data_IF_274289325246
#
_entry.id   IF_274289325246
#
_cell.length_a   1.000
_cell.length_b   1.000
_cell.length_c   1.000
_cell.angle_alpha   90.00
_cell.angle_beta   90.00
_cell.angle_gamma   90.00
#
_symmetry.space_group_name_H-M   'P 1'
#
loop_
_entity.id
_entity.type
_entity.pdbx_description
1 polymer ?
#
# COMPACT_ATOMS: atom_id res chain seq x y z
N UNK A 1 16.23 -14.56 -32.20
CA UNK A 1 17.44 -14.28 -31.28
C UNK A 1 17.18 -15.67 -30.54
N UNK A 2 18.07 -16.51 -29.99
CA UNK A 2 17.43 -17.68 -29.08
C UNK A 2 17.71 -16.70 -27.50
N UNK A 3 16.41 -16.88 -26.79
CA UNK A 3 15.89 -17.06 -25.86
C UNK A 3 17.39 -17.05 -24.22
N UNK A 4 17.48 -16.12 -23.64
CA UNK A 4 18.10 -16.48 -22.79
C UNK A 4 18.15 -17.66 -21.85
N UNK A 5 16.80 -17.75 -21.39
CA UNK A 5 15.86 -19.23 -21.24
C UNK A 5 16.98 -20.83 -21.64
N UNK A 6 16.93 -20.43 -23.37
CA UNK A 6 18.19 -21.54 -23.18
C UNK A 6 19.46 -21.86 -23.11
N UNK A 7 19.98 -21.04 -22.09
CA UNK A 7 21.60 -20.70 -21.45
C UNK A 7 21.45 -21.39 -19.54
N UNK A 8 20.35 -21.72 -19.63
CA UNK A 8 19.55 -21.92 -17.84
C UNK A 8 19.78 -23.36 -17.93
N UNK A 9 19.83 -23.79 -16.79
CA UNK A 9 20.87 -25.83 -16.70
C UNK A 9 19.61 -26.21 -16.45
N UNK A 10 19.46 -27.43 -17.47
CA UNK A 10 17.94 -28.13 -17.31
C UNK A 10 16.99 -27.60 -18.63
N UNK A 11 16.93 -26.39 -19.41
CA UNK A 11 16.89 -26.16 -20.34
C UNK A 11 16.36 -27.11 -21.40
N UNK A 12 15.12 -28.10 -22.00
CA UNK A 12 14.89 -29.00 -22.39
C UNK A 12 14.87 -28.70 -24.32
N UNK A 13 15.35 -29.99 -24.56
CA UNK A 13 15.44 -30.24 -26.12
C UNK A 13 14.28 -30.20 -26.79
N UNK A 14 14.05 -29.68 -27.43
CA UNK A 14 12.38 -29.97 -28.73
C UNK A 14 12.80 -31.02 -29.20
N UNK A 15 12.10 -31.94 -29.07
CA UNK A 15 11.83 -32.83 -30.01
C UNK A 15 10.80 -32.01 -31.43
N UNK A 16 11.08 -32.71 -32.42
CA UNK A 16 10.62 -32.48 -34.20
C UNK A 16 8.59 -32.21 -33.65
N UNK A 17 8.21 -33.20 -33.11
CA UNK A 17 6.40 -33.24 -32.32
C UNK A 17 6.73 -31.96 -32.04
N UNK A 18 7.22 -31.68 -30.67
CA UNK A 18 7.33 -30.40 -29.79
C UNK A 18 7.48 -29.30 -30.93
N UNK A 19 8.46 -29.00 -31.69
CA UNK A 19 8.31 -28.02 -32.71
C UNK A 19 7.36 -27.86 -33.80
N UNK A 20 6.77 -28.79 -34.05
CA UNK A 20 5.44 -28.90 -34.71
C UNK A 20 4.30 -28.11 -34.14
N UNK A 21 4.43 -28.52 -32.59
CA UNK A 21 3.27 -28.17 -31.79
C UNK A 21 3.14 -26.33 -31.26
N UNK A 22 4.79 -26.03 -31.58
CA UNK A 22 5.02 -24.60 -30.73
C UNK A 22 4.64 -23.92 -32.32
N UNK A 23 5.35 -24.24 -33.51
CA UNK A 23 5.03 -23.76 -34.81
C UNK A 23 3.33 -23.49 -35.13
N UNK A 24 2.20 -24.31 -34.57
CA UNK A 24 1.05 -24.45 -34.47
C UNK A 24 0.31 -23.52 -33.96
N UNK A 25 0.87 -23.29 -32.44
CA UNK A 25 0.83 -22.65 -31.50
C UNK A 25 1.31 -20.77 -31.63
N UNK A 26 2.74 -20.74 -32.32
CA UNK A 26 2.30 -19.40 -32.72
C UNK A 26 1.75 -19.11 -34.17
N UNK A 27 1.32 -19.96 -34.95
CA UNK A 27 0.49 -19.51 -35.99
C UNK A 27 -0.81 -19.39 -35.48
N UNK A 28 -1.40 -20.01 -34.58
CA UNK A 28 -2.55 -19.70 -34.10
C UNK A 28 -2.72 -18.48 -32.96
N UNK A 29 -1.63 -18.14 -32.62
CA UNK A 29 -1.62 -16.81 -31.60
C UNK A 29 -1.58 -15.61 -32.63
N UNK A 30 -0.52 -15.79 -33.57
CA UNK A 30 -0.76 -14.85 -34.90
C UNK A 30 -1.41 -14.54 -35.76
N UNK A 31 -2.25 -15.41 -35.85
CA UNK A 31 -3.88 -15.19 -36.47
C UNK A 31 -4.98 -14.82 -35.44
N UNK A 32 -4.69 -14.86 -34.06
CA UNK A 32 -6.18 -14.43 -33.19
C UNK A 32 -5.47 -13.01 -32.93
N UNK A 33 -3.78 -12.60 -33.20
CA UNK A 33 -3.52 -11.63 -32.92
C UNK A 33 -3.89 -10.32 -33.96
N UNK A 34 -3.57 -10.59 -35.18
CA UNK A 34 -4.07 -9.86 -36.82
C UNK A 34 -5.68 -9.59 -36.44
N UNK A 35 -6.52 -11.37 -36.51
CA UNK A 35 -7.68 -10.21 -36.31
C UNK A 35 -8.33 -9.38 -35.60
N UNK A 36 -7.53 -9.53 -34.25
CA UNK A 36 -8.01 -8.54 -33.27
C UNK A 36 -7.36 -7.09 -33.47
N UNK A 37 -6.38 -7.41 -34.31
CA UNK A 37 -5.76 -5.65 -34.51
C UNK A 37 -6.61 -4.93 -35.54
N UNK A 38 -7.20 -6.26 -36.75
CA UNK A 38 -8.01 -5.61 -37.75
C UNK A 38 -9.41 -5.19 -37.20
N UNK A 39 -10.07 -5.64 -36.41
CA UNK A 39 -11.51 -5.50 -35.88
C UNK A 39 -11.06 -3.93 -34.88
N UNK A 40 -10.20 -3.76 -33.98
CA UNK A 40 -10.05 -2.39 -33.57
C UNK A 40 -9.87 -1.27 -34.78
N UNK A 41 -8.49 -1.84 -35.87
CA UNK A 41 -8.69 -1.20 -37.12
C UNK A 41 -10.19 -0.89 -37.85
N UNK A 42 -10.87 -1.83 -37.72
CA UNK A 42 -12.31 -1.17 -38.79
C UNK A 42 -13.23 -0.57 -38.06
N UNK A 43 -12.95 -0.72 -36.29
CA UNK A 43 -13.63 0.25 -35.16
C UNK A 43 -13.60 1.57 -35.41
N UNK A 44 -12.59 1.52 -36.03
CA UNK A 44 -11.38 2.85 -35.92
C UNK A 44 -11.94 3.83 -36.82
N UNK A 45 -11.89 3.02 -38.02
CA UNK A 45 -11.96 3.87 -39.48
C UNK A 45 -13.77 3.85 -39.90
N UNK A 46 -14.28 2.69 -38.87
CA UNK A 46 -15.99 3.37 -39.42
C UNK A 46 -16.69 4.41 -39.46
N UNK A 47 -15.86 5.23 -38.53
CA UNK A 47 -16.75 6.75 -38.36
C UNK A 47 -15.74 8.10 -39.39
N UNK A 48 -14.54 7.46 -40.06
CA UNK A 48 -14.06 8.20 -41.27
C UNK A 48 -13.87 8.15 -42.35
N UNK A 49 -14.03 6.50 -43.18
CA UNK A 49 -13.23 6.17 -44.13
C UNK A 49 -13.95 5.12 -44.57
N UNK A 50 -15.46 5.13 -45.19
CA UNK A 50 -16.61 4.02 -45.63
C UNK A 50 -15.59 3.16 -46.76
N UNK A 51 -14.77 3.59 -47.43
CA UNK A 51 -14.32 2.61 -48.32
C UNK A 51 -13.26 1.25 -47.40
N UNK A 52 -12.50 1.89 -47.10
CA UNK A 52 -11.24 1.29 -46.41
C UNK A 52 -12.19 0.48 -45.17
N UNK A 53 -12.88 0.94 -44.49
CA UNK A 53 -13.45 0.01 -43.40
C UNK A 53 -14.06 -1.34 -44.11
N UNK A 54 -14.77 -1.24 -45.43
CA UNK A 54 -15.49 -2.77 -45.83
C UNK A 54 -14.16 -3.38 -46.39
N UNK A 55 -12.95 -3.06 -46.64
CA UNK A 55 -11.92 -3.48 -47.40
C UNK A 55 -11.26 -4.23 -46.02
N UNK A 56 -11.10 -3.42 -44.95
CA UNK A 56 -10.60 -4.46 -43.90
C UNK A 56 -12.00 -5.28 -42.95
N UNK A 57 -13.56 -5.00 -42.95
CA UNK A 57 -14.22 -6.24 -42.64
C UNK A 57 -14.11 -7.08 -43.48
N UNK A 58 -13.87 -7.11 -44.56
CA UNK A 58 -13.83 -8.39 -45.47
C UNK A 58 -12.63 -9.36 -45.21
N UNK A 59 -11.08 -9.13 -44.95
CA UNK A 59 -9.98 -9.35 -44.62
C UNK A 59 -10.45 -9.99 -43.17
N UNK A 60 -11.34 -9.19 -42.31
CA UNK A 60 -11.35 -9.32 -40.77
C UNK A 60 -12.24 -10.78 -41.12
N UNK A 61 -13.64 -10.70 -41.95
CA UNK A 61 -14.43 -12.11 -42.33
C UNK A 61 -13.18 -12.77 -42.70
N UNK A 62 -12.77 -13.01 -43.61
CA UNK A 62 -11.68 -14.22 -43.76
C UNK A 62 -10.74 -14.47 -43.08
N UNK A 63 -10.57 -13.96 -42.05
CA UNK A 63 -9.80 -14.22 -40.57
C UNK A 63 -10.19 -15.55 -40.03
N UNK A 64 -11.19 -15.00 -39.17
CA UNK A 64 -12.45 -15.20 -38.66
C UNK A 64 -13.25 -16.46 -39.29
N UNK A 65 -12.90 -16.85 -40.69
CA UNK A 65 -13.41 -18.12 -41.16
C UNK A 65 -12.25 -18.58 -41.24
N UNK A 66 -10.86 -18.37 -41.12
CA UNK A 66 -9.75 -19.32 -41.29
C UNK A 66 -9.24 -20.21 -39.82
N UNK A 67 -9.62 -18.70 -39.45
CA UNK A 67 -9.04 -19.22 -37.46
C UNK A 67 -10.23 -20.25 -37.01
N UNK A 68 -11.30 -20.18 -37.58
CA UNK A 68 -12.42 -21.27 -37.37
C UNK A 68 -12.56 -22.91 -37.76
N UNK A 69 -11.94 -22.83 -39.48
CA UNK A 69 -11.57 -23.81 -40.40
C UNK A 69 -10.25 -24.19 -39.85
N UNK A 70 -9.44 -23.59 -38.82
CA UNK A 70 -8.27 -23.89 -38.68
C UNK A 70 -8.08 -24.71 -36.91
N UNK A 71 -9.13 -23.80 -36.30
CA UNK A 71 -9.37 -25.05 -35.06
C UNK A 71 -10.20 -25.89 -35.37
N UNK A 72 -11.31 -26.26 -36.43
CA UNK A 72 -11.41 -27.49 -36.47
C UNK A 72 -10.88 -28.60 -36.78
N UNK A 73 -9.82 -28.60 -37.81
CA UNK A 73 -8.50 -29.30 -38.40
C UNK A 73 -7.68 -29.66 -37.06
N UNK A 74 -7.43 -28.99 -35.86
CA UNK A 74 -6.94 -29.12 -35.02
C UNK A 74 -7.88 -29.97 -33.62
N UNK A 75 -9.16 -29.69 -33.59
CA UNK A 75 -10.00 -30.45 -32.71
C UNK A 75 -10.33 -31.94 -33.67
N UNK A 76 -10.61 -31.97 -34.72
CA UNK A 76 -10.55 -33.45 -35.33
C UNK A 76 -9.35 -34.00 -35.44
N UNK A 77 -8.03 -33.14 -35.52
CA UNK A 77 -6.49 -34.18 -35.31
C UNK A 77 -6.44 -34.62 -33.69
N UNK A 78 -6.89 -33.40 -32.98
CA UNK A 78 -6.96 -34.54 -31.81
C UNK A 78 -7.18 -35.34 -31.59
N UNK A 79 -8.79 -35.60 -31.81
CA UNK A 79 -10.06 -36.14 -31.19
C UNK A 79 -9.25 -38.25 -32.05
N UNK A 80 -8.65 -37.61 -33.06
CA UNK A 80 -7.77 -39.35 -33.55
C UNK A 80 -6.47 -39.63 -32.73
N UNK A 81 -6.27 -38.97 -31.97
CA UNK A 81 -5.28 -39.70 -30.75
C UNK A 81 -5.26 -40.37 -29.51
N UNK A 82 -5.31 -41.86 -30.12
CA UNK A 82 -5.83 -42.49 -28.93
C UNK A 82 -5.62 -42.80 -27.67
N UNK A 83 -4.19 -42.35 -27.29
CA UNK A 83 -4.01 -42.09 -25.82
C UNK A 83 -4.33 -40.87 -24.95
N UNK A 84 -5.40 -40.23 -25.36
CA UNK A 84 -5.85 -39.05 -24.65
C UNK A 84 -7.39 -38.51 -24.39
N UNK A 85 -7.95 -39.93 -24.09
CA UNK A 85 -9.61 -40.71 -24.02
C UNK A 85 -10.01 -39.92 -22.62
N UNK A 86 -8.89 -40.14 -21.75
CA UNK A 86 -9.43 -39.91 -20.30
C UNK A 86 -10.12 -38.19 -19.79
N UNK A 87 -9.18 -37.07 -20.64
CA UNK A 87 -9.40 -36.50 -20.00
C UNK A 87 -10.59 -35.23 -20.43
N UNK A 88 -10.86 -35.37 -21.84
CA UNK A 88 -11.63 -34.90 -22.69
C UNK A 88 -13.11 -35.44 -22.50
N UNK A 89 -13.54 -35.95 -21.53
CA UNK A 89 -15.02 -36.76 -21.78
C UNK A 89 -15.75 -34.98 -20.09
N UNK A 90 -14.73 -34.34 -19.47
CA UNK A 90 -15.09 -33.55 -18.75
C UNK A 90 -15.26 -32.42 -19.60
N UNK A 91 -14.48 -31.87 -20.48
CA UNK A 91 -14.63 -30.57 -21.40
C UNK A 91 -15.40 -30.98 -22.19
N UNK A 92 -15.55 -31.99 -23.20
CA UNK A 92 -16.74 -31.76 -24.47
C UNK A 92 -18.06 -31.15 -23.97
N UNK A 93 -18.71 -31.77 -22.26
CA UNK A 93 -19.67 -31.65 -22.02
C UNK A 93 -19.73 -30.11 -21.96
N UNK A 94 -19.23 -28.94 -21.52
CA UNK A 94 -18.73 -28.01 -20.87
C UNK A 94 -18.69 -26.90 -22.28
N UNK A 95 -18.31 -27.40 -23.25
CA UNK A 95 -17.98 -26.87 -24.52
C UNK A 95 -19.42 -26.91 -25.50
N UNK A 96 -19.92 -27.76 -25.44
CA UNK A 96 -21.38 -27.92 -26.11
C UNK A 96 -22.41 -26.87 -25.51
N UNK A 97 -21.92 -26.42 -24.08
CA UNK A 97 -23.00 -25.35 -23.93
C UNK A 97 -22.63 -23.73 -24.35
N UNK A 98 -20.98 -23.65 -24.93
CA UNK A 98 -20.69 -22.64 -25.47
C UNK A 98 -20.81 -22.51 -26.79
N UNK A 99 -22.05 -23.15 -27.61
CA UNK A 99 -22.08 -23.23 -29.03
C UNK A 99 -22.18 -21.50 -29.87
N UNK A 100 -21.87 -21.24 -30.48
CA UNK A 100 -21.72 -20.00 -30.60
C UNK A 100 -22.82 -19.07 -31.13
N UNK A 101 -23.11 -18.27 -31.06
CA UNK A 101 -24.57 -17.41 -31.53
C UNK A 101 -24.69 -17.64 -33.24
N UNK A 102 -25.84 -18.07 -33.70
CA UNK A 102 -26.74 -18.17 -34.58
C UNK A 102 -25.50 -17.83 -36.04
N UNK A 103 -24.93 -18.68 -37.42
CA UNK A 103 -24.34 -19.05 -38.29
C UNK A 103 -25.67 -17.57 -39.28
N UNK A 104 -26.47 -17.01 -38.80
CA UNK A 104 -27.33 -16.14 -39.75
C UNK A 104 -26.66 -14.97 -39.72
N UNK A 105 -26.13 -14.74 -38.57
CA UNK A 105 -25.40 -12.99 -37.99
C UNK A 105 -24.12 -12.78 -38.86
N UNK A 106 -23.29 -13.82 -39.58
CA UNK A 106 -22.04 -13.24 -40.42
C UNK A 106 -22.85 -12.88 -41.89
N UNK A 107 -23.68 -13.27 -42.08
CA UNK A 107 -24.57 -13.05 -43.34
C UNK A 107 -24.90 -11.49 -43.73
N UNK A 108 -24.91 -10.77 -42.44
CA UNK A 108 -25.75 -8.96 -41.58
C UNK A 108 -23.69 -8.50 -41.82
N UNK A 109 -22.37 -9.27 -41.80
CA UNK A 109 -21.34 -8.64 -42.17
C UNK A 109 -21.20 -8.66 -43.90
N UNK A 110 -21.54 -10.02 -44.58
CA UNK A 110 -21.22 -10.29 -45.68
C UNK A 110 -22.56 -9.24 -46.73
N UNK A 111 -23.63 -8.74 -46.12
CA UNK A 111 -24.64 -7.51 -46.66
C UNK A 111 -23.44 -6.38 -46.29
N UNK A 112 -22.63 -5.57 -45.39
CA UNK A 112 -21.86 -4.57 -45.61
C UNK A 112 -20.89 -4.95 -46.47
N UNK A 113 -20.79 -5.27 -46.98
CA UNK A 113 -19.32 -5.33 -47.55
C UNK A 113 -20.33 -5.53 -49.35
N UNK A 114 -21.05 -5.47 -49.68
CA UNK A 114 -22.00 -6.03 -50.46
C UNK A 114 -22.34 -4.34 -51.36
N UNK A 115 -22.87 -3.65 -50.22
CA UNK A 115 -24.24 -2.40 -50.81
C UNK A 115 -23.83 -1.29 -50.02
N UNK A 116 -24.22 -0.19 -50.67
CA UNK A 116 -23.61 0.98 -50.57
C UNK A 116 -24.24 2.33 -49.37
N UNK A 117 -24.99 1.95 -48.89
CA UNK A 117 -26.56 2.54 -48.33
C UNK A 117 -26.08 3.26 -47.27
N UNK A 118 -26.09 4.79 -47.03
CA UNK A 118 -25.47 5.59 -45.88
C UNK A 118 -26.63 5.69 -44.54
N UNK A 119 -27.45 4.69 -44.90
CA UNK A 119 -28.51 4.58 -43.54
C UNK A 119 -28.28 3.09 -42.62
N UNK A 120 -27.15 2.41 -43.32
CA UNK A 120 -26.69 1.07 -42.42
C UNK A 120 -25.50 0.90 -41.74
N UNK A 121 -24.86 2.17 -40.89
CA UNK A 121 -24.19 2.70 -39.59
C UNK A 121 -24.45 1.79 -38.46
N UNK A 122 -25.84 1.94 -38.47
CA UNK A 122 -26.14 1.05 -37.32
C UNK A 122 -25.73 -0.49 -37.22
N UNK A 123 -26.40 -0.89 -38.81
CA UNK A 123 -26.07 -2.21 -38.80
C UNK A 123 -24.20 -2.85 -39.40
N UNK A 124 -23.26 -1.86 -39.38
CA UNK A 124 -22.15 -1.89 -38.84
C UNK A 124 -21.67 -2.19 -37.74
N UNK A 125 -22.43 -1.21 -36.76
CA UNK A 125 -21.65 -1.35 -35.12
C UNK A 125 -21.81 -2.86 -34.45
N UNK A 126 -23.49 -3.41 -35.10
CA UNK A 126 -23.92 -4.52 -34.37
C UNK A 126 -23.50 -5.72 -35.61
N UNK A 127 -22.67 -5.85 -36.31
CA UNK A 127 -21.77 -6.73 -37.19
C UNK A 127 -20.87 -6.53 -36.48
N UNK A 128 -19.85 -5.51 -36.27
CA UNK A 128 -18.83 -5.55 -35.13
C UNK A 128 -18.89 -6.15 -33.82
N UNK A 129 -19.70 -5.82 -33.20
CA UNK A 129 -19.79 -6.19 -31.61
C UNK A 129 -20.19 -7.50 -32.16
N UNK A 130 -21.18 -8.31 -32.89
CA UNK A 130 -21.03 -9.57 -33.26
C UNK A 130 -19.28 -10.08 -33.35
N UNK A 131 -18.84 -9.87 -34.29
CA UNK A 131 -16.89 -10.25 -34.70
C UNK A 131 -16.25 -10.42 -33.43
N UNK A 132 -16.94 -9.31 -32.76
CA UNK A 132 -16.00 -9.08 -31.69
C UNK A 132 -16.78 -10.72 -30.67
N UNK A 133 -17.30 -10.89 -30.32
CA UNK A 133 -18.26 -12.03 -29.61
C UNK A 133 -17.76 -13.32 -30.32
N UNK A 134 -17.99 -13.48 -31.64
CA UNK A 134 -17.07 -14.73 -32.03
C UNK A 134 -15.36 -14.85 -31.93
N UNK A 135 -14.83 -13.68 -32.24
CA UNK A 135 -13.20 -13.50 -31.95
C UNK A 135 -13.55 -14.53 -30.41
N UNK A 136 -13.93 -13.39 -29.62
CA UNK A 136 -13.51 -13.69 -28.22
C UNK A 136 -14.07 -15.29 -28.17
N UNK A 137 -15.07 -16.16 -28.88
CA UNK A 137 -15.84 -17.21 -28.88
C UNK A 137 -14.52 -18.27 -28.88
N UNK A 138 -13.77 -17.84 -30.24
CA UNK A 138 -12.92 -18.48 -30.90
C UNK A 138 -11.44 -18.56 -30.05
N UNK A 139 -11.32 -17.15 -29.34
CA UNK A 139 -10.05 -17.29 -28.04
C UNK A 139 -10.09 -18.22 -27.17
N UNK A 140 -11.59 -18.33 -27.09
CA UNK A 140 -11.77 -19.10 -25.84
C UNK A 140 -11.48 -20.49 -26.28
N UNK A 141 -12.20 -21.11 -27.34
CA UNK A 141 -11.74 -22.00 -27.82
C UNK A 141 -10.41 -22.50 -27.98
N UNK A 142 -9.65 -21.99 -28.35
CA UNK A 142 -8.12 -21.44 -28.24
C UNK A 142 -7.39 -22.24 -27.57
N UNK A 143 -7.71 -21.33 -26.68
CA UNK A 143 -7.28 -21.59 -25.14
C UNK A 143 -7.59 -22.46 -24.19
N UNK A 144 -8.66 -23.40 -24.57
CA UNK A 144 -8.83 -24.30 -24.18
C UNK A 144 -7.56 -25.73 -24.83
N UNK A 145 -7.35 -25.47 -25.79
CA UNK A 145 -6.86 -26.73 -26.79
C UNK A 145 -5.55 -26.45 -26.52
N UNK A 146 -4.92 -25.15 -26.25
CA UNK A 146 -3.47 -24.26 -26.27
C UNK A 146 -2.69 -25.33 -25.29
N UNK A 147 -3.41 -25.65 -24.15
CA UNK A 147 -2.67 -26.53 -22.75
C UNK A 147 -1.61 -28.02 -23.58
N UNK A 148 -2.75 -28.78 -24.83
CA UNK A 148 -2.15 -29.68 -25.33
C UNK A 148 -0.93 -28.99 -26.18
N UNK A 149 -1.10 -28.24 -26.80
CA UNK A 149 0.12 -27.70 -27.82
C UNK A 149 1.60 -27.17 -26.74
N UNK A 150 1.36 -27.32 -25.16
CA UNK A 150 2.50 -26.66 -24.31
C UNK A 150 3.98 -27.86 -24.76
N UNK A 151 4.79 -27.21 -25.49
CA UNK A 151 6.06 -27.89 -25.20
C UNK A 151 6.58 -28.42 -23.98
N UNK A 152 7.62 -29.05 -23.85
CA UNK A 152 8.57 -29.18 -23.04
C UNK A 152 8.98 -27.67 -22.60
N UNK A 153 9.60 -26.93 -23.16
CA UNK A 153 10.15 -25.59 -22.83
C UNK A 153 8.96 -24.51 -22.43
N UNK A 154 7.24 -24.42 -22.62
CA UNK A 154 6.52 -23.43 -22.29
C UNK A 154 6.02 -24.60 -20.63
N UNK A 155 6.02 -25.90 -20.29
CA UNK A 155 6.35 -26.27 -19.18
C UNK A 155 7.11 -25.82 -18.26
N UNK A 156 8.65 -25.65 -18.67
CA UNK A 156 10.01 -25.76 -18.10
C UNK A 156 9.81 -23.64 -17.76
N UNK A 157 9.16 -23.07 -18.49
CA UNK A 157 9.14 -21.18 -18.22
C UNK A 157 7.67 -21.15 -17.06
N UNK A 158 6.83 -22.29 -17.14
CA UNK A 158 6.06 -21.93 -16.04
C UNK A 158 6.14 -22.10 -14.64
N UNK A 159 7.17 -23.47 -14.58
CA UNK A 159 8.09 -23.87 -13.21
C UNK A 159 8.55 -22.92 -12.94
N UNK A 160 9.19 -22.20 -13.91
CA UNK A 160 10.56 -21.35 -13.31
C UNK A 160 10.16 -20.10 -12.90
N UNK A 161 8.71 -19.59 -13.79
CA UNK A 161 7.77 -18.43 -13.08
C UNK A 161 7.31 -18.32 -11.97
N UNK A 162 6.69 -19.88 -11.34
CA UNK A 162 6.24 -20.35 -10.32
C UNK A 162 7.50 -20.05 -9.20
N UNK A 163 8.60 -20.12 -9.42
CA UNK A 163 9.56 -20.36 -8.78
C UNK A 163 10.13 -19.23 -8.25
N UNK A 164 10.14 -18.16 -9.54
CA UNK A 164 10.42 -17.06 -9.43
C UNK A 164 9.89 -16.40 -8.00
N UNK A 165 8.65 -16.53 -8.60
CA UNK A 165 7.25 -15.72 -8.25
C UNK A 165 7.28 -16.57 -6.15
N UNK A 166 7.79 -17.57 -6.03
CA UNK A 166 8.02 -17.69 -4.66
C UNK A 166 9.12 -17.33 -3.92
N UNK A 167 10.34 -17.27 -4.65
CA UNK A 167 11.54 -16.43 -4.34
C UNK A 167 11.23 -15.36 -3.60
N UNK A 168 10.74 -14.72 -4.77
CA UNK A 168 10.12 -12.94 -4.75
C UNK A 168 9.16 -13.03 -3.21
N UNK A 169 8.34 -13.83 -3.19
CA UNK A 169 7.59 -13.39 -2.26
C UNK A 169 7.99 -13.86 -0.77
N UNK A 170 9.18 -14.78 -0.90
CA UNK A 170 9.84 -14.78 0.40
C UNK A 170 10.85 -13.63 0.83
N UNK A 171 11.38 -12.84 -0.28
CA UNK A 171 11.95 -11.95 0.07
C UNK A 171 11.26 -10.85 0.48
N UNK A 172 10.36 -10.82 0.21
CA UNK A 172 9.27 -9.56 0.13
C UNK A 172 8.79 -9.66 1.60
N UNK A 173 8.82 -10.89 2.33
CA UNK A 173 8.35 -11.54 3.64
C UNK A 173 9.38 -11.67 4.24
N UNK A 174 10.53 -11.36 4.07
CA UNK A 174 12.16 -11.16 4.97
C UNK A 174 11.92 -9.67 4.81
N UNK A 175 12.65 -8.66 3.84
CA UNK A 175 11.73 -7.61 4.18
C UNK A 175 11.15 -7.09 4.88
N UNK A 176 9.83 -7.57 4.89
CA UNK A 176 9.01 -6.82 5.77
C UNK A 176 8.95 -7.19 7.35
N UNK A 177 9.50 -8.72 7.41
CA UNK A 177 9.83 -9.07 8.41
C UNK A 177 10.95 -8.14 9.57
N UNK A 178 11.76 -7.87 8.95
CA UNK A 178 13.35 -7.37 8.88
C UNK A 178 12.78 -5.46 9.11
N UNK A 179 11.83 -4.52 8.44
CA UNK A 179 10.82 -3.64 8.52
C UNK A 179 10.40 -3.93 10.19
N UNK A 180 9.95 -4.91 10.50
CA UNK A 180 9.01 -4.77 11.72
C UNK A 180 9.51 -5.12 12.73
N UNK A 181 10.88 -5.56 12.48
CA UNK A 181 11.90 -5.60 13.67
C UNK A 181 12.99 -4.41 14.30
N UNK A 182 13.12 -3.27 12.89
CA UNK A 182 13.60 -2.11 13.05
C UNK A 182 12.66 -1.26 13.30
N UNK A 183 11.09 -1.21 13.09
CA UNK A 183 9.89 -0.52 13.75
C UNK A 183 9.56 -0.55 15.26
N UNK A 184 10.07 -1.93 15.70
CA UNK A 184 9.86 -2.43 16.81
C UNK A 184 10.69 -1.93 18.31
N UNK A 185 12.34 -1.49 17.47
CA UNK A 185 12.87 -0.90 18.25
C UNK A 185 12.52 -0.22 19.78
N UNK A 186 12.55 -0.36 20.51
CA UNK A 186 12.64 0.48 21.79
C UNK A 186 12.86 1.73 21.65
N UNK A 187 13.99 2.24 21.12
CA UNK A 187 14.46 3.70 20.71
C UNK A 187 13.25 4.24 19.55
N UNK A 188 13.30 3.25 18.82
CA UNK A 188 12.29 4.41 17.51
C UNK A 188 10.87 4.49 18.22
N UNK A 189 10.31 3.72 19.03
CA UNK A 189 9.11 3.90 19.63
C UNK A 189 9.04 4.75 21.23
N UNK A 190 10.15 5.29 21.58
CA UNK A 190 10.70 6.37 22.36
C UNK A 190 10.44 7.63 21.54
N UNK A 191 11.15 7.39 20.33
CA UNK A 191 11.18 8.62 19.19
C UNK A 191 9.98 9.07 18.67
N UNK A 192 9.45 8.42 18.24
CA UNK A 192 8.06 8.27 17.47
C UNK A 192 6.99 8.83 18.87
N UNK A 193 6.33 8.58 19.86
CA UNK A 193 5.90 8.99 21.03
C UNK A 193 6.19 9.95 21.80
N UNK A 194 7.58 10.40 22.13
CA UNK A 194 7.76 11.24 22.70
C UNK A 194 8.76 12.43 21.63
N UNK A 195 9.05 12.18 21.25
CA UNK A 195 10.46 13.33 20.17
C UNK A 195 9.50 13.84 19.34
N UNK A 196 9.04 12.82 18.84
CA UNK A 196 8.53 13.57 17.14
C UNK A 196 7.43 14.35 17.38
N UNK A 197 6.23 14.31 18.36
CA UNK A 197 5.40 15.72 18.45
C UNK A 197 6.11 16.77 19.06
N UNK A 198 7.26 16.96 19.36
CA UNK A 198 7.78 18.05 20.25
C UNK A 198 8.75 18.69 19.13
N UNK A 199 8.46 18.20 17.46
CA UNK A 199 9.90 18.46 16.82
C UNK A 199 9.02 19.75 16.00
N UNK A 200 7.44 19.98 16.34
CA UNK A 200 6.48 20.74 15.50
C UNK A 200 6.35 21.90 16.12
N UNK A 201 6.74 21.68 17.38
CA UNK A 201 6.38 22.75 18.83
C UNK A 201 7.70 23.49 19.21
N UNK A 202 8.18 22.82 19.39
CA UNK A 202 9.47 23.76 20.02
C UNK A 202 10.80 24.47 18.55
N UNK A 203 11.50 25.72 19.20
CA UNK A 203 12.31 25.92 18.92
C UNK A 203 13.82 24.58 18.28
N UNK A 204 14.07 24.51 16.81
CA UNK A 204 14.87 23.34 16.52
C UNK A 204 16.20 23.21 17.54
N UNK A 205 16.89 23.68 17.98
CA UNK A 205 17.81 24.30 19.30
C UNK A 205 17.34 23.62 20.45
N UNK A 206 16.32 24.11 21.30
CA UNK A 206 15.78 23.38 22.33
C UNK A 206 15.52 21.65 22.18
N UNK A 207 14.87 21.48 20.43
CA UNK A 207 14.42 20.05 20.42
C UNK A 207 15.77 18.87 20.43
N UNK A 208 16.99 19.97 19.73
CA UNK A 208 18.10 19.15 19.48
C UNK A 208 18.71 18.98 20.88
N UNK A 209 18.60 19.66 21.60
CA UNK A 209 18.96 19.43 23.58
C UNK A 209 18.41 18.86 24.01
N UNK A 210 16.87 18.58 23.93
CA UNK A 210 15.92 17.53 24.49
C UNK A 210 16.31 16.15 23.85
N UNK A 211 17.15 16.24 22.39
CA UNK A 211 16.77 15.13 21.89
C UNK A 211 18.64 14.16 22.90
N UNK A 212 19.54 14.96 22.89
CA UNK A 212 20.38 14.68 23.68
C UNK A 212 20.46 14.47 25.10
N UNK A 213 19.69 14.97 25.35
CA UNK A 213 19.31 14.63 27.16
C UNK A 213 18.35 13.21 26.86
N UNK A 214 17.69 13.18 25.96
CA UNK A 214 17.07 11.92 25.84
C UNK A 214 17.59 10.45 25.31
N UNK A 215 18.79 11.18 24.83
CA UNK A 215 20.17 9.65 24.22
C UNK A 215 20.50 9.69 25.57
N UNK A 216 20.89 10.29 26.88
CA UNK A 216 21.76 10.16 28.05
C UNK A 216 21.22 9.88 28.87
N UNK A 217 20.16 10.48 29.32
CA UNK A 217 18.76 9.93 30.47
C UNK A 217 17.18 9.91 29.89
N UNK A 218 16.75 9.07 29.47
CA UNK A 218 15.54 9.04 28.83
C UNK A 218 14.46 9.08 29.94
N UNK A 219 15.10 9.14 31.38
CA UNK A 219 13.70 9.32 32.18
C UNK A 219 13.78 10.69 33.09
N UNK A 220 14.82 11.57 32.64
CA UNK A 220 14.70 13.37 33.13
C UNK A 220 14.47 13.52 31.71
N UNK A 221 14.39 13.00 30.83
CA UNK A 221 14.04 13.72 29.36
C UNK A 221 12.07 13.55 29.85
N UNK A 222 11.70 12.71 30.01
CA UNK A 222 10.05 12.17 30.14
C UNK A 222 9.86 12.81 31.29
N UNK A 223 10.48 13.52 31.86
CA UNK A 223 10.08 14.46 33.47
C UNK A 223 9.76 15.73 32.89
N UNK A 224 10.99 16.19 32.01
CA UNK A 224 11.37 17.70 31.35
C UNK A 224 9.84 17.83 30.06
N UNK A 225 9.56 16.51 29.49
CA UNK A 225 8.43 16.02 28.54
C UNK A 225 6.99 16.56 29.41
N UNK A 226 6.99 16.11 30.23
CA UNK A 226 6.28 16.05 31.50
C UNK A 226 5.43 17.80 31.97
N UNK A 227 6.88 17.91 32.79
CA UNK A 227 6.74 19.63 32.78
C UNK A 227 6.68 20.62 31.72
N UNK A 228 7.22 20.36 30.39
CA UNK A 228 6.34 21.41 29.35
C UNK A 228 5.11 21.03 29.40
N UNK A 229 4.24 19.95 28.93
CA UNK A 229 2.96 19.70 28.83
C UNK A 229 2.05 20.73 29.96
N UNK A 230 2.72 20.44 31.36
CA UNK A 230 2.14 21.27 32.32
C UNK A 230 2.14 22.51 31.93
N UNK A 231 3.19 23.60 31.46
CA UNK A 231 3.68 24.69 31.48
C UNK A 231 2.69 25.16 30.47
N UNK A 232 2.42 24.26 29.30
CA UNK A 232 1.77 24.66 27.92
C UNK A 232 0.08 25.05 28.79
N UNK A 233 -0.42 23.65 29.33
CA UNK A 233 -1.33 24.35 29.76
C UNK A 233 -1.66 25.26 30.83
N UNK A 234 -0.70 25.37 31.61
CA UNK A 234 -0.78 26.79 32.72
C UNK A 234 -0.64 28.23 31.69
N UNK A 235 -0.01 28.01 30.38
CA UNK A 235 0.07 29.62 29.91
C UNK A 235 -1.09 29.89 29.06
N UNK A 236 -1.88 28.64 28.55
CA UNK A 236 -3.07 28.46 27.87
C UNK A 236 -4.49 29.02 29.09
N UNK A 237 -3.94 28.18 30.62
CA UNK A 237 -5.31 28.60 31.38
C UNK A 237 -5.00 30.27 31.76
N UNK A 238 -3.57 31.05 31.70
CA UNK A 238 -3.50 32.39 32.00
C UNK A 238 -3.74 33.02 31.03
N UNK A 239 -3.53 32.88 29.75
CA UNK A 239 -4.28 33.61 27.96
C UNK A 239 -5.62 33.49 28.68
N UNK A 240 -6.48 32.66 28.99
CA UNK A 240 -7.63 32.72 28.89
C UNK A 240 -8.22 33.34 29.98
N UNK A 241 -7.67 33.25 31.07
CA UNK A 241 -8.31 33.77 32.30
C UNK A 241 -7.47 35.12 33.09
N UNK A 242 -6.49 35.31 32.45
CA UNK A 242 -5.51 36.16 33.41
C UNK A 242 -4.90 36.50 34.41
N UNK A 243 -4.83 35.00 35.04
CA UNK A 243 -4.67 34.28 35.96
C UNK A 243 -4.22 32.96 35.70
N UNK A 244 -2.79 32.76 36.70
CA UNK A 244 -2.51 30.91 36.79
C UNK A 244 -3.54 30.80 37.93
N UNK A 245 -3.84 29.14 37.85
CA UNK A 245 -4.52 28.33 38.56
C UNK A 245 -4.20 28.46 39.58
N UNK A 246 -5.48 28.31 40.42
CA UNK A 246 -4.97 28.73 41.90
C UNK A 246 -5.00 29.94 42.73
N UNK A 247 -4.88 29.94 43.99
CA UNK A 247 -4.84 31.58 44.72
C UNK A 247 -3.47 31.82 45.73
N UNK A 248 -3.74 33.14 46.52
CA UNK A 248 -2.27 33.55 46.85
C UNK A 248 -1.59 32.40 47.94
N UNK A 249 -0.62 31.70 47.59
CA UNK A 249 0.06 30.92 48.08
C UNK A 249 -0.08 29.42 48.53
N UNK A 250 -0.99 28.98 46.91
CA UNK A 250 -1.54 27.69 46.95
C UNK A 250 -0.25 26.98 46.09
N UNK A 251 -0.29 25.73 47.22
CA UNK A 251 0.89 24.62 46.82
C UNK A 251 -0.24 23.07 46.37
N UNK A 252 0.26 22.97 45.15
CA UNK A 252 -0.11 21.31 44.61
C UNK A 252 0.84 20.73 44.20
N UNK A 253 0.77 18.95 44.46
CA UNK A 253 1.75 18.23 44.65
C UNK A 253 0.89 17.42 43.86
N UNK A 254 1.96 16.66 42.88
CA UNK A 254 1.19 15.23 41.86
C UNK A 254 0.96 13.64 42.67
N UNK A 255 -0.07 13.48 43.17
CA UNK A 255 -0.33 11.85 43.97
C UNK A 255 -0.39 12.02 45.30
N UNK A 256 -0.47 13.44 45.94
CA UNK A 256 -0.85 13.69 47.66
C UNK A 256 -2.54 13.26 47.72
N UNK A 257 -3.21 13.54 46.26
CA UNK A 257 -4.61 13.37 46.41
C UNK A 257 -4.70 11.86 45.30
N UNK A 258 -5.54 10.89 45.51
CA UNK A 258 -6.33 9.72 44.99
C UNK A 258 -6.82 10.51 43.77
N UNK A 259 -6.99 11.66 43.18
CA UNK A 259 -7.27 11.87 41.69
C UNK A 259 -6.05 12.51 41.01
N UNK A 260 -6.13 12.04 40.05
CA UNK A 260 -5.71 12.57 38.58
C UNK A 260 -5.46 13.56 38.32
N UNK A 261 -6.13 14.75 38.75
CA UNK A 261 -6.52 16.10 38.92
C UNK A 261 -6.01 16.87 39.68
N UNK A 262 -4.63 17.03 39.72
CA UNK A 262 -4.30 17.60 41.10
C UNK A 262 -3.77 18.89 41.04
N UNK A 263 -3.95 19.52 40.14
CA UNK A 263 -4.65 21.56 39.66
C UNK A 263 -5.59 21.38 38.94
N UNK A 264 -7.12 21.48 39.87
CA UNK A 264 -8.27 21.40 39.83
C UNK A 264 -8.74 22.10 38.54
N UNK A 265 -8.10 24.15 38.79
CA UNK A 265 -8.79 24.57 37.78
C UNK A 265 -8.06 24.34 36.90
N UNK A 266 -6.79 23.91 36.53
CA UNK A 266 -6.26 23.63 35.30
C UNK A 266 -6.85 22.52 34.57
N UNK A 267 -7.54 21.14 34.86
CA UNK A 267 -8.38 20.16 34.41
C UNK A 267 -9.64 20.97 33.89
N UNK A 268 -10.21 21.67 34.50
CA UNK A 268 -11.49 22.28 33.71
C UNK A 268 -11.19 22.75 32.14
N UNK A 269 -10.06 23.33 31.89
CA UNK A 269 -9.56 23.60 30.61
C UNK A 269 -8.73 23.09 29.59
N UNK A 270 -7.91 22.05 30.48
CA UNK A 270 -7.20 21.11 29.41
C UNK A 270 -7.52 19.88 29.29
N UNK A 271 -8.31 19.33 28.23
CA UNK A 271 -8.71 18.15 28.16
C UNK A 271 -7.82 16.70 28.25
N UNK A 272 -6.42 17.10 28.38
CA UNK A 272 -6.22 16.52 28.85
C UNK A 272 -5.25 15.76 30.07
N UNK A 273 -5.20 14.67 30.33
CA UNK A 273 -5.10 14.51 32.11
C UNK A 273 -3.91 15.03 32.33
N UNK A 274 -3.37 15.69 33.94
CA UNK A 274 -2.42 16.25 34.15
C UNK A 274 -1.44 14.60 33.89
N UNK A 275 -0.32 15.04 33.79
CA UNK A 275 1.06 14.00 34.05
C UNK A 275 1.12 14.03 35.32
N UNK A 276 1.57 12.58 36.08
CA UNK A 276 2.09 12.67 37.22
C UNK A 276 3.64 11.61 36.78
N UNK A 277 4.17 12.41 37.92
CA UNK A 277 5.62 11.51 38.25
C UNK A 277 5.64 10.40 38.16
N UNK A 278 6.63 10.01 37.07
CA UNK A 278 6.63 8.18 36.77
C UNK A 278 7.26 7.71 37.38
N UNK A 279 8.06 8.53 38.61
CA UNK A 279 8.99 6.77 39.32
C UNK A 279 8.15 6.52 40.48
N UNK A 280 8.36 5.11 40.79
CA UNK A 280 7.80 3.96 41.23
C UNK A 280 7.49 4.59 43.26
N UNK A 281 6.43 4.70 43.15
CA UNK A 281 6.08 5.48 44.67
C UNK A 281 5.19 6.09 45.12
N UNK A 282 4.18 6.59 45.57
CA UNK A 282 3.39 7.39 46.29
C UNK A 282 4.22 8.91 46.96
N UNK A 283 5.87 8.24 47.59
CA UNK A 283 5.99 9.50 48.12
C UNK A 283 5.91 11.01 47.82
N UNK A 284 5.41 11.88 48.23
CA UNK A 284 4.98 12.96 48.27
C UNK A 284 6.39 13.89 47.73
N UNK A 285 7.66 13.45 48.21
CA UNK A 285 8.94 14.35 47.75
C UNK A 285 9.15 14.05 46.51
N UNK A 286 9.03 12.87 45.76
CA UNK A 286 9.51 12.71 44.50
C UNK A 286 8.53 13.16 43.24
N UNK A 287 7.28 13.95 44.17
CA UNK A 287 6.06 14.10 43.00
C UNK A 287 6.46 15.71 42.10
N UNK A 288 5.35 16.04 41.04
CA UNK A 288 5.74 17.37 40.67
C UNK A 288 4.94 18.51 41.59
N UNK A 289 5.65 19.36 41.67
CA UNK A 289 5.23 20.33 42.96
C UNK A 289 5.08 21.75 41.87
N UNK A 290 3.59 22.35 42.57
CA UNK A 290 3.03 23.70 41.86
C UNK A 290 2.61 24.61 42.95
N UNK A 291 3.52 25.73 42.84
CA UNK A 291 3.19 26.58 43.76
C UNK A 291 2.88 28.22 43.09
N UNK A 292 1.65 28.51 43.59
CA UNK A 292 1.74 30.06 42.77
C UNK A 292 0.60 30.87 43.69
N UNK A 293 0.96 32.44 43.34
CA UNK A 293 0.68 33.33 44.10
C UNK A 293 -1.23 33.91 43.14
N UNK A 294 -1.03 33.40 41.99
CA UNK A 294 -2.21 33.88 41.18
C UNK A 294 -1.30 34.44 40.01
N UNK A 295 -0.17 35.32 40.17
CA UNK A 295 0.32 35.79 39.11
C UNK A 295 1.28 35.30 38.62
N UNK A 296 2.03 34.69 39.43
CA UNK A 296 2.99 34.26 38.99
C UNK A 296 3.17 32.63 39.89
N UNK A 297 4.05 31.87 39.38
CA UNK A 297 3.99 30.18 39.45
C UNK A 297 5.31 30.07 39.33
N UNK A 298 5.81 28.75 40.24
CA UNK A 298 6.92 27.89 40.09
C UNK A 298 6.39 26.31 39.83
N UNK A 299 6.71 25.71 39.05
CA UNK A 299 6.55 24.00 39.13
C UNK A 299 8.06 23.80 38.48
N UNK A 300 8.15 22.83 39.47
CA UNK A 300 9.33 21.52 40.17
C UNK A 300 9.24 20.75 39.63
N UNK A 301 10.05 19.43 38.87
CA UNK A 301 10.86 18.12 39.51
C UNK A 301 11.58 17.91 40.21
N UNK A 302 11.40 17.14 41.41
CA UNK A 302 12.39 17.09 42.57
C UNK A 302 13.47 16.47 42.13
N UNK A 303 14.64 16.63 42.68
CA UNK A 303 15.30 15.03 42.61
C UNK A 303 15.42 14.60 41.13
N UNK A 304 16.38 15.13 40.19
CA UNK A 304 16.72 14.71 38.69
C UNK A 304 17.28 13.73 38.94
N UNK A 305 17.06 12.35 37.72
CA UNK A 305 17.91 11.02 38.51
C UNK A 305 19.44 11.60 37.80
N UNK A 306 19.77 12.35 36.88
CA UNK A 306 21.32 12.55 36.41
C UNK A 306 21.23 14.36 36.17
N UNK A 307 21.26 15.16 37.22
CA UNK A 307 21.37 16.55 36.77
C UNK A 307 22.12 17.29 36.19
N UNK A 308 23.90 16.31 35.98
CA UNK A 308 24.43 16.59 35.46
C UNK A 308 24.15 16.72 33.92
N UNK A 309 23.70 15.49 33.80
CA UNK A 309 23.04 15.74 32.04
C UNK A 309 21.88 17.18 31.81
N UNK A 310 20.94 17.48 33.22
CA UNK A 310 20.26 18.20 32.88
C UNK A 310 20.63 19.17 32.83
N UNK A 311 21.88 19.83 33.90
CA UNK A 311 22.55 20.99 33.69
C UNK A 311 23.37 21.38 32.14
N UNK A 312 23.62 20.09 32.02
CA UNK A 312 24.15 20.08 30.58
C UNK A 312 24.03 20.43 29.33
N UNK A 313 22.67 19.93 29.37
CA UNK A 313 22.01 19.80 28.21
C UNK A 313 20.63 21.23 28.09
N UNK A 314 19.93 21.55 29.25
CA UNK A 314 19.05 22.35 29.49
C UNK A 314 18.96 22.63 31.05
N UNK A 315 20.35 24.14 30.91
CA UNK A 315 20.28 24.49 32.13
C UNK A 315 19.55 25.57 33.14
N UNK A 316 18.74 25.88 32.04
CA UNK A 316 17.51 26.64 31.78
C UNK A 316 16.72 26.24 33.02
N UNK A 317 16.88 25.18 33.36
CA UNK A 317 15.58 24.54 33.70
C UNK A 317 16.01 23.87 35.41
N UNK A 318 17.22 24.41 35.38
CA UNK A 318 17.70 24.15 36.92
C UNK A 318 16.59 25.08 37.67
N UNK A 319 16.45 24.91 39.14
CA UNK A 319 15.96 25.68 39.78
C UNK A 319 17.19 26.57 40.61
N UNK A 320 17.17 27.97 40.55
CA UNK A 320 17.88 29.11 41.05
C UNK A 320 18.37 28.68 42.25
N UNK A 321 17.72 28.18 43.25
CA UNK A 321 17.52 28.40 44.54
C UNK A 321 17.87 27.09 45.18
N UNK A 322 17.32 25.69 44.79
CA UNK A 322 17.83 24.65 45.03
C UNK A 322 18.66 23.86 44.21
N UNK A 323 19.09 24.23 43.30
CA UNK A 323 20.27 23.88 42.09
C UNK A 323 19.89 22.64 41.38
N UNK A 324 20.67 21.65 41.94
CA UNK A 324 20.35 19.86 41.66
C UNK A 324 19.31 19.23 42.12
N UNK A 325 18.59 19.55 43.01
CA UNK A 325 17.72 19.62 44.00
C UNK A 325 16.40 19.48 42.95
N UNK A 326 16.00 20.75 42.19
CA UNK A 326 14.81 20.24 41.52
C UNK A 326 15.15 20.66 40.19
N UNK A 327 14.31 20.23 39.28
CA UNK A 327 14.47 21.33 38.04
C UNK A 327 12.47 21.54 37.46
N UNK A 328 12.76 22.75 37.10
CA UNK A 328 10.90 22.89 36.44
C UNK A 328 11.05 24.51 35.55
N UNK A 329 10.20 25.00 35.73
CA UNK A 329 9.45 26.07 34.99
C UNK A 329 9.13 27.46 35.84
N UNK A 330 9.56 28.51 35.65
CA UNK A 330 8.67 29.63 36.78
C UNK A 330 8.82 30.95 35.69
N UNK A 331 7.76 31.76 36.82
CA UNK A 331 7.93 33.02 36.00
C UNK A 331 9.04 33.72 36.73
N UNK A 332 9.38 35.07 36.42
CA UNK A 332 10.64 36.26 36.74
C UNK A 332 10.05 36.37 38.64
N UNK A 333 9.59 36.89 38.99
CA UNK A 333 8.99 36.44 40.86
C UNK A 333 8.60 35.06 40.77
N UNK A 334 8.32 34.22 40.19
CA UNK A 334 8.16 32.67 40.78
C UNK A 334 9.78 31.89 41.48
N UNK A 335 10.64 32.44 40.96
CA UNK A 335 11.87 31.71 40.89
C UNK A 335 12.09 31.66 42.64
N UNK A 336 11.69 32.51 43.42
CA UNK A 336 11.71 32.52 44.79
C UNK A 336 11.56 32.11 45.57
N UNK A 337 10.11 31.46 44.83
CA UNK A 337 9.20 30.40 45.71
C UNK A 337 9.58 28.92 46.30
#
# INVERSE_FOLDING_TARGET
>A
MKSVLSYLPGYPLLDESELQSRATREEMEELLFHSRARLESVELLGDTALRDSRLLAEYLLKDLEHLQDRLESLESAHSASPNKSGRLSFFGSLMNRLRPSNPEHLDALKGFSRESDPDRSANLQSALRESAARLDHLERRWKALAPDYFTSEDRYARRLKRIVGIILAVALLAGYAGYRIHRNQPQERFYRKHLAPLQAVLPPETFSRLTKLAQENSEDFLRVEDLLKIRVGLDTFQSKRGHYPGSTGAMFQSGSSRDQDWIPDLRKEVPVAIPLDRRPGSLPENQYLYITNGADYKLLAPNPENCESVKKWVPEMIDPVRGCAAIGYWTENGAQF
#
